data_IF_231302159955
#
_entry.id   IF_231302159955
#
_cell.length_a   1.000
_cell.length_b   1.000
_cell.length_c   1.000
_cell.angle_alpha   90.00
_cell.angle_beta   90.00
_cell.angle_gamma   90.00
#
_symmetry.space_group_name_H-M   'P 1'
#
loop_
_entity.id
_entity.type
_entity.pdbx_description
1 polymer ?
#
# COMPACT_ATOMS: atom_id res chain seq x y z
N UNK A 1 -7.96 7.38 10.07
CA UNK A 1 -7.97 8.47 8.48
C UNK A 1 -8.70 7.58 7.26
N UNK A 2 -9.81 8.59 7.17
CA UNK A 2 -10.35 7.29 5.68
C UNK A 2 -10.19 8.92 4.71
N UNK A 3 -11.13 8.57 3.45
CA UNK A 3 -10.66 9.18 2.25
C UNK A 3 -11.28 10.83 2.62
N UNK A 4 -12.42 11.09 3.21
CA UNK A 4 -12.65 12.16 3.23
C UNK A 4 -11.81 12.76 4.06
N UNK A 5 -11.30 12.39 5.22
CA UNK A 5 -9.99 13.28 5.61
C UNK A 5 -8.92 13.75 5.01
N UNK A 6 -8.68 13.12 3.99
CA UNK A 6 -7.74 13.45 3.36
C UNK A 6 -8.41 15.34 2.92
N UNK A 7 -9.27 15.25 2.30
CA UNK A 7 -10.07 16.30 1.67
C UNK A 7 -10.32 17.42 2.81
N UNK A 8 -10.67 17.12 3.24
CA UNK A 8 -10.28 17.98 4.73
C UNK A 8 -9.20 18.76 5.18
N UNK A 9 -8.51 17.61 5.34
CA UNK A 9 -7.02 18.11 5.67
C UNK A 9 -6.68 19.14 4.46
N UNK A 10 -6.65 18.94 2.77
CA UNK A 10 -6.24 19.67 2.15
C UNK A 10 -7.12 21.02 1.94
N UNK A 11 -8.12 21.02 2.64
CA UNK A 11 -8.76 22.48 2.80
C UNK A 11 -8.37 23.20 4.08
N UNK A 12 -8.14 22.51 5.02
CA UNK A 12 -7.18 23.58 5.84
C UNK A 12 -5.65 23.37 5.56
N UNK A 13 -5.48 22.77 4.63
CA UNK A 13 -3.86 23.67 4.06
C UNK A 13 -3.25 22.49 5.46
N UNK A 14 -3.46 21.43 5.61
CA UNK A 14 -2.92 20.82 6.53
C UNK A 14 -2.07 19.32 5.88
N UNK A 15 -0.90 19.50 6.17
CA UNK A 15 0.04 18.10 5.80
C UNK A 15 -0.63 17.15 6.27
N UNK A 16 -0.50 16.19 5.09
CA UNK A 16 -0.35 14.25 5.43
C UNK A 16 1.18 13.77 5.49
N UNK A 17 1.76 13.54 6.19
CA UNK A 17 3.03 12.65 6.09
C UNK A 17 2.50 11.25 5.71
N UNK A 18 3.27 10.70 5.21
CA UNK A 18 3.31 9.20 4.49
C UNK A 18 4.56 9.05 4.65
N UNK A 19 5.18 7.18 5.00
CA UNK A 19 6.29 6.71 4.69
C UNK A 19 5.56 5.44 4.58
N UNK A 20 6.84 4.95 4.15
CA UNK A 20 6.76 3.26 3.51
C UNK A 20 7.15 2.27 4.75
N UNK A 21 6.51 1.56 4.81
CA UNK A 21 6.34 0.07 5.52
C UNK A 21 5.86 -1.16 5.20
N UNK A 22 7.14 -2.08 5.71
CA UNK A 22 6.50 -3.53 4.66
C UNK A 22 6.35 -4.65 5.71
N UNK A 23 6.44 -4.71 7.15
CA UNK A 23 6.40 -5.82 8.05
C UNK A 23 5.50 -5.11 9.16
N UNK A 24 4.94 -6.23 9.97
CA UNK A 24 4.60 -5.91 11.15
C UNK A 24 5.41 -4.84 12.52
N UNK A 25 6.58 -5.70 12.43
CA UNK A 25 7.29 -4.67 13.84
C UNK A 25 7.50 -3.14 13.80
N UNK A 26 7.58 -2.85 12.56
CA UNK A 26 8.06 -1.62 11.95
C UNK A 26 6.49 -0.74 11.91
N UNK A 27 5.47 -1.52 11.64
CA UNK A 27 4.21 -0.98 11.81
C UNK A 27 3.92 -0.96 13.08
N UNK A 28 4.12 -1.60 13.82
CA UNK A 28 3.83 -1.22 15.06
C UNK A 28 4.76 0.23 16.15
N UNK A 29 5.66 0.42 15.53
CA UNK A 29 6.87 1.23 15.75
C UNK A 29 6.38 2.51 14.88
N UNK A 30 5.44 2.45 13.74
CA UNK A 30 4.84 3.59 13.05
C UNK A 30 3.32 4.28 13.50
N UNK A 31 2.73 3.28 13.98
CA UNK A 31 1.26 2.69 14.88
C UNK A 31 1.63 4.27 15.89
N UNK A 32 2.26 4.25 16.91
CA UNK A 32 2.69 5.30 17.73
C UNK A 32 3.38 6.80 17.27
N UNK A 33 3.22 6.76 15.93
CA UNK A 33 3.72 8.40 15.27
C UNK A 33 2.94 9.10 14.78
N UNK A 34 3.09 10.37 14.40
CA UNK A 34 1.87 11.09 13.82
C UNK A 34 2.22 10.67 12.15
N UNK A 35 2.56 9.73 11.60
CA UNK A 35 2.61 9.21 10.35
C UNK A 35 0.56 9.05 10.03
N UNK A 36 0.36 9.88 8.65
CA UNK A 36 -1.08 9.65 8.76
C UNK A 36 -1.59 8.41 7.77
N UNK A 37 -0.34 8.34 6.63
CA UNK A 37 -0.65 6.94 5.80
C UNK A 37 1.01 6.15 5.62
N UNK A 38 0.52 5.15 5.60
CA UNK A 38 1.56 3.89 5.25
C UNK A 38 1.24 3.38 3.65
N UNK A 39 2.49 3.34 2.71
CA UNK A 39 2.26 2.77 1.69
C UNK A 39 3.41 1.48 1.69
N UNK A 40 2.56 0.72 1.53
CA UNK A 40 3.16 -0.95 1.19
C UNK A 40 3.26 -0.90 0.02
N UNK A 41 4.94 -0.38 -0.66
CA UNK A 41 5.28 0.02 -1.71
C UNK A 41 5.97 -1.63 -2.52
N UNK A 42 5.97 -1.89 -3.89
CA UNK A 42 6.31 -2.79 -4.70
C UNK A 42 7.81 -3.00 -3.96
N UNK A 43 8.65 -1.65 -3.98
CA UNK A 43 10.17 -1.79 -3.65
C UNK A 43 10.41 -3.00 -2.20
N UNK A 44 9.01 -3.24 -1.45
CA UNK A 44 9.22 -4.46 -0.89
C UNK A 44 10.15 -5.56 -1.43
N UNK A 45 9.65 -5.74 -2.63
CA UNK A 45 10.96 -6.90 -3.46
C UNK A 45 12.25 -6.52 -3.00
N UNK A 46 12.78 -5.68 -3.39
CA UNK A 46 13.87 -5.16 -3.12
C UNK A 46 14.71 -4.98 -1.67
N UNK A 47 13.85 -4.16 -1.01
CA UNK A 47 14.22 -3.99 0.55
C UNK A 47 13.76 -5.64 1.40
N UNK A 48 12.42 -6.13 1.60
CA UNK A 48 12.75 -7.41 2.41
C UNK A 48 12.83 -8.51 1.54
N UNK A 49 13.11 -8.51 0.06
CA UNK A 49 13.34 -9.63 -0.47
C UNK A 49 15.01 -9.62 -1.49
N UNK A 50 15.25 -8.78 -1.10
CA UNK A 50 16.72 -8.65 -1.74
C UNK A 50 16.91 -8.69 -3.48
N UNK A 51 15.68 -8.69 -4.13
CA UNK A 51 15.74 -8.05 -5.53
C UNK A 51 16.51 -7.02 -5.95
N UNK A 52 16.95 -7.08 -7.19
CA UNK A 52 17.65 -6.06 -7.88
C UNK A 52 16.59 -4.93 -8.33
N UNK A 53 15.11 -5.52 -8.06
CA UNK A 53 14.11 -4.72 -9.00
C UNK A 53 13.25 -4.81 -8.36
N UNK A 54 11.93 -4.36 -8.76
CA UNK A 54 10.63 -4.32 -8.38
C UNK A 54 10.08 -5.30 -9.21
N UNK A 55 10.23 -5.88 -10.33
CA UNK A 55 9.62 -6.29 -11.26
C UNK A 55 9.36 -7.90 -10.38
N UNK A 56 10.01 -8.76 -9.83
CA UNK A 56 9.66 -9.96 -9.02
C UNK A 56 8.36 -9.85 -8.41
N UNK A 57 8.46 -8.68 -7.88
CA UNK A 57 6.89 -8.25 -6.63
C UNK A 57 5.59 -8.73 -7.55
N UNK A 58 4.69 -9.34 -7.03
CA UNK A 58 3.61 -10.09 -7.18
C UNK A 58 2.09 -9.51 -6.53
N UNK A 59 1.27 -10.16 -6.93
CA UNK A 59 -0.02 -9.74 -6.01
C UNK A 59 -0.05 -10.40 -4.30
N UNK A 60 0.70 -11.58 -4.42
CA UNK A 60 0.91 -12.62 -3.32
C UNK A 60 1.28 -11.87 -2.60
N UNK A 61 2.88 -11.76 -3.01
CA UNK A 61 3.69 -10.69 -2.32
C UNK A 61 3.10 -9.95 -1.62
N UNK A 62 2.66 -8.82 -2.55
CA UNK A 62 2.00 -7.68 -1.63
C UNK A 62 1.33 -7.74 -0.65
N UNK A 63 0.38 -8.94 -1.03
CA UNK A 63 -0.84 -9.18 -0.03
C UNK A 63 -0.50 -9.20 1.09
N UNK A 64 0.57 -10.49 1.38
CA UNK A 64 1.67 -10.97 2.49
C UNK A 64 1.49 -9.58 3.31
N UNK A 65 2.45 -8.64 2.63
CA UNK A 65 3.33 -7.49 3.16
C UNK A 65 2.32 -6.49 4.07
N UNK A 66 1.35 -6.13 3.14
CA UNK A 66 -0.15 -5.23 3.65
C UNK A 66 -0.97 -6.14 4.75
N UNK A 67 -1.05 -7.50 4.87
CA UNK A 67 -1.74 -8.05 5.51
C UNK A 67 -0.50 -8.05 7.60
N UNK A 68 0.60 -8.81 7.16
CA UNK A 68 1.33 -7.97 8.13
C UNK A 68 1.45 -6.39 8.61
N UNK A 69 1.13 -5.27 7.91
CA UNK A 69 1.25 -4.17 8.24
C UNK A 69 -0.02 -3.73 8.54
N UNK A 70 -1.15 -4.03 8.21
CA UNK A 70 -2.63 -4.02 8.63
C UNK A 70 -2.88 -4.89 10.00
N UNK A 71 -2.16 -6.14 10.51
CA UNK A 71 -2.17 -6.27 11.67
C UNK A 71 -1.42 -5.30 12.91
N UNK A 72 -0.56 -5.03 12.46
CA UNK A 72 0.68 -3.81 13.24
C UNK A 72 -0.14 -2.18 13.49
N UNK A 73 -0.98 -1.61 12.89
CA UNK A 73 -1.68 -0.83 12.78
C UNK A 73 -3.24 -0.56 13.19
N UNK A 74 -3.74 0.20 13.42
CA UNK A 74 -5.46 0.25 14.16
C UNK A 74 -6.03 1.89 13.47
N UNK A 75 -5.66 2.93 13.17
CA UNK A 75 -5.71 3.76 12.76
C UNK A 75 -5.41 4.61 11.29
N UNK A 76 -4.27 3.87 11.24
CA UNK A 76 -3.33 4.20 9.59
C UNK A 76 -3.72 4.10 8.39
N UNK A 77 -4.23 5.33 7.26
CA UNK A 77 -4.45 5.01 5.85
C UNK A 77 -3.61 3.67 5.44
N UNK A 78 -3.88 2.75 5.22
CA UNK A 78 -2.73 2.23 4.20
C UNK A 78 -2.98 2.00 2.61
N UNK A 79 -1.69 2.25 2.18
CA UNK A 79 -1.85 2.33 0.30
C UNK A 79 -1.16 1.20 -0.03
N UNK A 80 -1.57 0.12 -1.08
CA UNK A 80 -1.07 -1.04 -0.86
C UNK A 80 -0.67 -0.38 -2.29
N UNK A 81 0.71 -0.75 -2.89
CA UNK A 81 1.29 -1.09 -4.73
C UNK A 81 0.44 -1.57 -5.71
N UNK A 82 0.09 -1.71 -6.59
CA UNK A 82 -0.26 -2.80 -7.52
C UNK A 82 1.14 -3.16 -8.17
N UNK A 83 1.64 -4.78 -8.09
CA UNK A 83 2.78 -4.47 -8.76
C UNK A 83 2.68 -4.49 -10.68
N UNK A 84 3.94 -4.83 -11.20
CA UNK A 84 4.36 -4.20 -12.23
C UNK A 84 3.76 -5.35 -13.07
N UNK A 85 2.42 -5.08 -14.00
CA UNK A 85 1.56 -5.25 -14.85
C UNK A 85 0.42 -5.94 -14.64
N UNK A 86 0.22 -5.94 -13.00
CA UNK A 86 -0.89 -6.82 -11.86
C UNK A 86 -2.27 -6.11 -12.88
N UNK A 87 -2.22 -4.85 -13.00
CA UNK A 87 -3.46 -3.77 -13.76
C UNK A 87 -3.53 -3.69 -15.28
N UNK A 88 -3.15 -4.81 -15.93
CA UNK A 88 -2.99 -4.44 -17.07
C UNK A 88 -3.23 -6.09 -18.06
N UNK A 89 -3.88 -6.55 -17.23
CA UNK A 89 -4.54 -8.10 -17.68
C UNK A 89 -6.13 -7.38 -18.17
N UNK A 90 -7.16 -8.78 -18.30
CA UNK A 90 -8.29 -8.53 -18.43
C UNK A 90 -8.87 -7.25 -17.51
N UNK A 91 -9.90 -7.42 -17.50
CA UNK A 91 -10.71 -6.40 -16.95
C UNK A 91 -11.06 -7.11 -15.57
N UNK A 92 -11.60 -8.46 -15.56
CA UNK A 92 -11.83 -9.17 -14.66
C UNK A 92 -10.75 -9.94 -13.68
N UNK A 93 -9.71 -9.81 -14.42
CA UNK A 93 -8.32 -9.96 -13.83
C UNK A 93 -7.53 -8.95 -12.95
N UNK A 94 -7.89 -7.69 -13.42
CA UNK A 94 -7.49 -6.32 -13.18
C UNK A 94 -8.31 -6.05 -11.47
N UNK A 95 -9.90 -6.49 -11.68
CA UNK A 95 -10.56 -6.19 -10.62
C UNK A 95 -10.27 -7.02 -9.45
N UNK A 96 -9.84 -8.49 -9.91
CA UNK A 96 -9.35 -9.37 -8.61
C UNK A 96 -8.11 -9.03 -8.11
N UNK A 97 -7.32 -8.74 -8.95
CA UNK A 97 -5.80 -7.99 -7.80
C UNK A 97 -6.67 -6.61 -7.15
N UNK A 98 -7.22 -6.16 -7.57
CA UNK A 98 -7.39 -5.35 -6.91
C UNK A 98 -8.30 -5.05 -5.02
N UNK A 99 -9.22 -6.62 -5.53
CA UNK A 99 -9.78 -6.72 -4.67
C UNK A 99 -9.00 -7.58 -3.64
N UNK A 100 -8.23 -8.47 -3.99
CA UNK A 100 -7.28 -9.25 -3.28
C UNK A 100 -6.25 -8.25 -2.24
N UNK A 101 -5.80 -7.18 -3.05
CA UNK A 101 -5.22 -6.11 -2.37
C UNK A 101 -5.84 -5.53 -1.34
N UNK A 102 -7.18 -5.31 -1.20
CA UNK A 102 -8.18 -4.42 -0.68
C UNK A 102 -8.27 -5.32 0.51
N UNK A 103 -8.67 -6.45 0.43
CA UNK A 103 -8.94 -7.41 1.07
C UNK A 103 -7.45 -8.15 1.97
N UNK A 104 -6.62 -7.80 1.81
CA UNK A 104 -5.30 -7.80 2.55
C UNK A 104 -5.47 -6.63 3.86
N UNK A 105 -5.62 -5.72 3.41
CA UNK A 105 -6.30 -5.16 4.06
C UNK A 105 -6.25 -3.04 4.29
N UNK A 106 -5.59 -3.26 2.49
CA UNK A 106 -5.67 -1.73 1.94
C UNK A 106 -6.92 -0.78 2.21
N UNK A 107 -6.48 0.39 2.28
CA UNK A 107 -7.58 1.33 2.00
C UNK A 107 -7.55 2.21 0.27
N UNK A 108 -6.90 1.66 0.06
CA UNK A 108 -6.78 2.64 -1.25
C UNK A 108 -5.38 1.69 -2.63
N UNK A 109 -5.29 1.77 -3.62
CA UNK A 109 -4.28 0.90 -4.48
C UNK A 109 -3.49 2.25 -4.75
N UNK A 110 -2.18 2.01 -5.22
CA UNK A 110 -1.67 2.90 -6.23
C UNK A 110 -1.20 2.33 -7.37
N UNK A 111 -1.43 3.10 -8.66
CA UNK A 111 -1.00 2.43 -10.20
C UNK A 111 0.00 3.26 -10.23
N UNK A 112 0.79 2.55 -11.25
CA UNK A 112 1.79 3.70 -11.94
C UNK A 112 1.62 3.00 -13.82
N UNK A 113 2.38 3.76 -14.28
CA UNK A 113 2.49 3.72 -15.40
C UNK A 113 0.66 3.44 -16.09
N UNK A 114 0.24 3.81 -16.08
CA UNK A 114 -1.30 3.74 -16.46
C UNK A 114 -1.17 4.08 -18.25
N UNK A 115 -0.39 4.78 -18.47
CA UNK A 115 -0.30 5.31 -20.50
C UNK A 115 -0.45 4.10 -20.54
N UNK A 116 -1.38 3.71 -21.70
CA UNK A 116 -0.45 2.81 -22.61
C UNK A 116 -1.53 1.59 -22.57
#
# INVERSE_FOLDING_TARGET
>A
MNVLDFQACKARKEKIVMLTCYDYTSARIVQDSDVDVILVGDSAAMVMHGYGTTIPADVEMMCRHIESVSRGTENKFIVGDMPFLSFRQSLTDNMRAVASVMKAGAHAVKLEGIEG
#
